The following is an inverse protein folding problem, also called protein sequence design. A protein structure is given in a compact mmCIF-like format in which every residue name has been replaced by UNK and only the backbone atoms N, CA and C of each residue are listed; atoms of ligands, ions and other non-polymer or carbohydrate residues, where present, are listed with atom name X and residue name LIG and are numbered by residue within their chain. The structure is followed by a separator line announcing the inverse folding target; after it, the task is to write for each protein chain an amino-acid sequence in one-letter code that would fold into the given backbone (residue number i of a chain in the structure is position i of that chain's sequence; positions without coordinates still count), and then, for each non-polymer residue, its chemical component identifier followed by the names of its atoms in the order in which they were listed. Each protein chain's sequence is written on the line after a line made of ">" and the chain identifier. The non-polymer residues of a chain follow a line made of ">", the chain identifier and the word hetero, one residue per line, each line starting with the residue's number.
data_IF_656228743991
#
_entry.id   IF_656228743991
#
_cell.length_a   1.000
_cell.length_b   1.000
_cell.length_c   1.000
_cell.angle_alpha   90.00
_cell.angle_beta   90.00
_cell.angle_gamma   90.00
#
_symmetry.space_group_name_H-M   'P 1'
#
loop_
_entity.id
_entity.type
_entity.pdbx_description
1 polymer ?
#
# COMPACT_ATOMS: atom_id res chain seq x y z
N UNK A 1 -8.24 11.53 -9.10
CA UNK A 1 -7.25 11.44 -8.93
C UNK A 1 -6.89 12.33 -7.46
N UNK A 2 -6.02 11.75 -6.85
CA UNK A 2 -6.13 12.14 -5.27
C UNK A 2 -4.23 12.55 -5.21
N UNK A 3 -4.49 14.32 -4.77
CA UNK A 3 -3.07 14.84 -4.81
C UNK A 3 -2.33 15.37 -3.35
N UNK A 4 -0.91 15.35 -3.40
CA UNK A 4 -0.28 15.62 -2.16
C UNK A 4 0.79 16.66 -2.47
N UNK A 5 1.45 17.16 -1.91
CA UNK A 5 3.06 17.60 -2.20
C UNK A 5 3.59 17.64 -3.24
N UNK A 6 4.05 16.18 -2.85
CA UNK A 6 5.33 15.70 -3.97
C UNK A 6 5.14 14.52 -5.07
N UNK A 7 3.50 14.46 -4.88
CA UNK A 7 3.30 13.29 -5.82
C UNK A 7 1.75 13.39 -5.77
N UNK A 8 1.55 12.42 -6.47
CA UNK A 8 -0.08 12.60 -6.57
C UNK A 8 -0.73 10.92 -6.97
N UNK A 9 -1.94 10.31 -6.57
CA UNK A 9 -2.27 9.29 -7.15
C UNK A 9 -3.04 9.38 -8.18
N UNK A 10 -3.09 8.35 -9.22
CA UNK A 10 -3.93 8.24 -10.47
C UNK A 10 -4.41 6.63 -10.23
N UNK A 11 -5.42 6.74 -10.86
CA UNK A 11 -6.17 5.06 -11.30
C UNK A 11 -5.47 4.48 -12.09
N UNK A 12 -5.00 3.45 -12.32
CA UNK A 12 -3.82 2.49 -12.99
C UNK A 12 -4.63 2.51 -14.43
N UNK A 13 -3.55 2.38 -14.99
CA UNK A 13 -4.29 2.57 -16.97
C UNK A 13 -2.92 1.38 -16.97
N UNK A 14 -3.83 0.56 -18.58
CA UNK A 14 -3.21 -0.72 -19.20
C UNK A 14 -1.62 0.09 -19.14
N UNK A 15 -1.64 1.27 -19.74
CA UNK A 15 -0.30 1.72 -20.48
C UNK A 15 0.64 1.42 -19.05
N UNK A 16 0.10 1.80 -17.47
CA UNK A 16 1.41 1.66 -16.69
C UNK A 16 1.57 0.29 -16.31
N UNK A 17 0.98 -0.87 -16.69
CA UNK A 17 1.10 -2.17 -16.29
C UNK A 17 2.92 -2.30 -16.20
N UNK A 18 2.85 -1.76 -17.47
CA UNK A 18 4.80 -2.70 -17.55
C UNK A 18 5.58 -1.85 -16.60
N UNK A 19 5.52 -0.78 -16.28
CA UNK A 19 6.58 -0.18 -15.64
C UNK A 19 6.10 -0.31 -13.97
N UNK A 20 5.11 -0.94 -13.52
CA UNK A 20 4.24 -1.06 -12.21
C UNK A 20 4.39 -2.70 -12.09
N UNK A 21 5.05 -3.53 -13.24
CA UNK A 21 5.58 -4.67 -13.27
C UNK A 21 6.84 -4.55 -12.70
N UNK A 22 7.57 -4.01 -13.28
CA UNK A 22 9.50 -3.82 -13.28
C UNK A 22 9.64 -3.23 -11.66
N UNK A 23 8.54 -2.27 -11.66
CA UNK A 23 8.98 -1.53 -10.53
C UNK A 23 8.55 -2.58 -9.39
N UNK A 24 7.88 -3.41 -9.20
CA UNK A 24 7.33 -4.65 -8.06
C UNK A 24 8.88 -5.70 -8.70
N UNK A 25 8.91 -5.75 -9.51
CA UNK A 25 9.51 -6.97 -9.69
C UNK A 25 11.20 -7.11 -8.79
N UNK A 26 11.67 -5.57 -8.30
CA UNK A 26 13.00 -5.67 -7.81
C UNK A 26 12.78 -6.86 -6.86
N UNK A 27 14.36 -7.07 -6.87
CA UNK A 27 14.45 -8.25 -5.60
C UNK A 27 14.16 -8.23 -4.55
N UNK A 28 14.56 -6.38 -4.30
CA UNK A 28 14.47 -6.13 -2.40
C UNK A 28 12.83 -5.42 -1.90
N UNK A 29 12.34 -5.00 -3.21
CA UNK A 29 10.81 -5.08 -3.08
C UNK A 29 10.26 -6.16 -2.93
N UNK A 30 10.24 -7.32 -3.86
CA UNK A 30 9.55 -8.92 -3.76
C UNK A 30 9.99 -9.20 -2.59
N UNK A 31 10.92 -9.07 -1.87
CA UNK A 31 11.21 -9.16 -0.07
C UNK A 31 10.21 -9.28 0.44
N UNK A 32 9.32 -8.07 0.27
CA UNK A 32 8.22 -7.84 1.21
C UNK A 32 6.76 -7.73 0.63
N UNK A 33 6.60 -8.28 -0.55
CA UNK A 33 5.20 -8.24 -0.99
C UNK A 33 4.88 -9.54 -0.98
N UNK A 34 3.10 -9.67 -1.25
CA UNK A 34 2.45 -11.24 -1.06
C UNK A 34 2.68 -11.94 -1.85
N UNK A 35 3.40 -11.37 -2.82
CA UNK A 35 3.69 -12.61 -4.20
C UNK A 35 4.51 -13.38 -3.38
N UNK A 36 4.67 -13.68 -2.43
CA UNK A 36 5.53 -14.84 -2.03
C UNK A 36 6.83 -15.14 -2.43
N UNK A 37 7.85 -13.75 -2.48
CA UNK A 37 8.96 -13.78 -3.33
C UNK A 37 8.63 -14.68 -5.25
N UNK A 38 7.75 -14.99 -5.04
CA UNK A 38 7.45 -15.71 -6.64
C UNK A 38 7.60 -14.49 -7.51
N UNK A 39 8.14 -13.85 -8.26
CA UNK A 39 7.55 -12.99 -9.73
C UNK A 39 6.54 -13.92 -10.57
N UNK A 40 5.42 -13.20 -10.46
CA UNK A 40 3.90 -13.37 -11.10
C UNK A 40 4.73 -13.37 -12.36
N UNK A 41 4.61 -13.90 -13.57
CA UNK A 41 4.81 -13.80 -15.00
C UNK A 41 4.39 -13.11 -15.21
N UNK A 42 5.00 -11.85 -16.02
CA UNK A 42 4.31 -10.84 -16.65
C UNK A 42 3.18 -11.06 -17.76
N UNK A 43 3.10 -11.77 -18.49
CA UNK A 43 1.68 -12.36 -18.97
C UNK A 43 0.44 -12.32 -17.63
N UNK A 44 0.68 -13.15 -16.99
CA UNK A 44 -0.14 -13.01 -15.89
C UNK A 44 -0.94 -12.01 -15.00
N UNK A 45 0.33 -11.14 -14.86
CA UNK A 45 0.30 -9.62 -14.02
C UNK A 45 -0.88 -8.78 -15.45
N UNK A 46 0.04 -8.39 -16.68
CA UNK A 46 -0.93 -8.02 -17.51
C UNK A 46 -2.16 -8.44 -17.99
N UNK A 47 -2.32 -10.11 -17.60
CA UNK A 47 -4.05 -10.41 -17.90
C UNK A 47 -4.87 -9.80 -16.80
N UNK A 48 -4.18 -9.77 -15.44
CA UNK A 48 -4.89 -9.61 -14.22
C UNK A 48 -5.58 -8.06 -14.37
N UNK A 49 -4.79 -7.25 -15.32
CA UNK A 49 -5.29 -6.43 -15.54
C UNK A 49 -6.80 -6.01 -16.03
N UNK A 50 -7.22 -6.69 -16.17
CA UNK A 50 -8.47 -7.08 -17.03
C UNK A 50 -9.56 -7.46 -15.70
N UNK A 51 -8.82 -7.38 -14.70
CA UNK A 51 -10.00 -8.11 -13.39
C UNK A 51 -9.68 -6.60 -12.92
N UNK A 52 -8.73 -5.86 -12.40
CA UNK A 52 -8.32 -5.04 -11.33
C UNK A 52 -9.63 -4.20 -11.18
N UNK A 53 -10.81 -3.44 -12.35
CA UNK A 53 -11.81 -2.43 -12.18
C UNK A 53 -13.10 -3.66 -12.03
N UNK A 54 -12.90 -5.08 -11.45
CA UNK A 54 -14.55 -5.78 -11.00
C UNK A 54 -14.25 -6.02 -10.28
N UNK A 55 -12.98 -5.69 -9.33
CA UNK A 55 -12.62 -6.38 -7.65
C UNK A 55 -13.46 -5.51 -6.91
N UNK A 56 -13.82 -4.93 -5.31
CA UNK A 56 -13.44 -4.32 -4.51
C UNK A 56 -12.34 -3.62 -3.82
N UNK A 57 -11.58 -3.57 -4.59
CA UNK A 57 -10.08 -3.15 -4.77
C UNK A 57 -9.33 -2.14 -5.68
N UNK A 58 -9.14 -0.73 -4.84
CA UNK A 58 -8.64 0.24 -6.07
C UNK A 58 -7.57 0.40 -6.30
N UNK A 59 -6.80 0.59 -7.06
CA UNK A 59 -5.57 0.52 -7.74
C UNK A 59 -4.78 2.09 -8.77
N UNK A 60 -4.21 2.56 -7.90
CA UNK A 60 -3.48 3.88 -8.46
C UNK A 60 -1.74 3.70 -8.29
N UNK A 61 -1.51 4.35 -9.51
CA UNK A 61 0.00 4.53 -9.59
C UNK A 61 0.11 5.72 -8.52
N UNK A 62 1.49 5.47 -7.95
CA UNK A 62 1.89 6.87 -7.30
C UNK A 62 3.08 7.58 -8.58
N UNK A 63 2.24 8.48 -8.70
CA UNK A 63 3.15 9.47 -9.80
C UNK A 63 4.13 10.78 -8.86
N UNK A 64 5.62 11.04 -8.74
CA UNK A 64 5.93 12.25 -8.47
C UNK A 64 5.67 13.31 -9.41
N UNK A 65 6.42 14.84 -8.96
CA UNK A 65 6.28 16.08 -9.44
C UNK A 65 7.12 15.86 -11.01
N UNK A 66 8.17 15.00 -11.24
CA UNK A 66 8.31 14.67 -12.74
C UNK A 66 8.03 14.00 -13.55
N UNK A 67 6.26 13.46 -13.18
CA UNK A 67 5.82 12.57 -13.72
C UNK A 67 5.95 11.32 -14.39
N UNK A 68 6.94 10.88 -13.04
CA UNK A 68 7.60 9.44 -12.96
C UNK A 68 6.81 8.43 -11.83
N UNK A 69 6.36 7.02 -12.38
CA UNK A 69 5.58 6.08 -11.62
C UNK A 69 6.52 5.86 -10.60
N UNK A 70 6.29 6.03 -9.18
CA UNK A 70 7.12 5.62 -8.28
C UNK A 70 6.80 4.79 -7.52
N UNK A 71 5.11 4.41 -7.59
CA UNK A 71 4.87 2.92 -6.79
C UNK A 71 3.32 3.00 -7.34
N UNK A 72 2.96 1.82 -6.20
CA UNK A 72 1.71 1.50 -6.38
C UNK A 72 0.76 1.81 -5.28
N UNK A 73 -0.15 2.41 -4.82
CA UNK A 73 -0.87 2.06 -3.69
C UNK A 73 -2.11 1.67 -3.89
N UNK A 74 -3.30 0.76 -3.04
CA UNK A 74 -4.66 0.51 -3.70
C UNK A 74 -5.28 0.43 -2.08
N UNK A 75 -6.44 0.49 -2.35
CA UNK A 75 -7.18 0.06 -1.16
C UNK A 75 -8.39 -1.15 -1.72
N UNK A 76 -8.79 -1.89 -0.63
CA UNK A 76 -9.83 -2.61 -0.59
C UNK A 76 -11.07 -2.40 0.92
N UNK A 77 -12.04 -2.63 1.13
CA UNK A 77 -13.24 -2.77 1.78
C UNK A 77 -12.99 -3.76 2.27
N UNK A 78 -13.67 -4.29 3.55
CA UNK A 78 -13.94 -5.67 3.93
C UNK A 78 -15.17 -5.97 3.36
N UNK A 79 -15.37 -7.27 3.28
CA UNK A 79 -16.72 -7.68 2.69
C UNK A 79 -17.24 -8.31 4.03
N UNK A 80 -16.89 -8.17 5.56
CA UNK A 80 -17.24 -8.70 6.34
C UNK A 80 -17.70 -7.84 7.60
N UNK A 81 -16.98 -6.56 7.34
CA UNK A 81 -17.50 -5.24 8.15
C UNK A 81 -17.45 -4.08 7.59
N UNK A 82 -18.38 -3.36 7.68
CA UNK A 82 -18.51 -2.06 7.15
C UNK A 82 -17.90 -1.21 7.23
N UNK A 83 -17.11 0.02 6.50
CA UNK A 83 -16.50 1.15 6.81
C UNK A 83 -14.94 0.66 6.91
N UNK A 84 -14.87 -0.76 7.17
CA UNK A 84 -13.32 -1.10 7.44
C UNK A 84 -12.47 -1.05 5.98
N UNK A 85 -11.32 -0.54 5.89
CA UNK A 85 -10.61 -0.51 4.19
C UNK A 85 -9.00 -0.95 4.73
N UNK A 86 -8.87 -1.86 4.30
CA UNK A 86 -7.62 -2.53 3.72
C UNK A 86 -6.66 -1.48 2.75
N UNK A 87 -5.47 -1.25 3.47
CA UNK A 87 -4.47 -0.73 1.85
C UNK A 87 -3.21 -1.70 2.08
N UNK A 88 -2.74 -1.09 0.67
CA UNK A 88 -1.70 -1.76 0.36
C UNK A 88 -0.46 -0.62 -0.25
N UNK A 89 0.57 -0.59 -0.47
CA UNK A 89 1.24 0.41 -0.64
C UNK A 89 2.93 -0.25 -0.78
N UNK A 90 3.40 -0.15 -2.32
CA UNK A 90 5.12 -0.40 -2.66
C UNK A 90 5.33 0.58 -3.34
N UNK A 91 6.44 1.50 -2.85
CA UNK A 91 7.61 2.02 -3.77
C UNK A 91 8.64 1.93 -4.32
N UNK A 92 8.66 1.72 -5.36
CA UNK A 92 10.14 1.34 -5.89
C UNK A 92 11.56 1.31 -5.25
N UNK A 93 12.17 0.89 -5.55
CA UNK A 93 13.37 0.82 -4.41
C UNK A 93 14.59 1.98 -5.01
N UNK A 94 14.40 2.51 -6.30
CA UNK A 94 15.15 3.83 -6.30
C UNK A 94 14.40 5.22 -6.23
N UNK A 95 13.47 5.05 -5.19
CA UNK A 95 12.41 6.24 -4.90
C UNK A 95 12.49 5.88 -3.32
N UNK A 96 13.32 4.95 -2.81
CA UNK A 96 13.29 4.79 -1.19
C UNK A 96 13.62 6.53 -0.60
N UNK A 97 13.69 6.39 0.96
CA UNK A 97 13.57 7.22 1.46
C UNK A 97 13.75 8.99 0.96
N UNK A 98 12.43 8.84 0.35
CA UNK A 98 12.08 10.30 -0.07
C UNK A 98 11.12 10.91 0.46
N UNK A 99 10.17 10.62 1.40
CA UNK A 99 8.85 10.65 1.31
C UNK A 99 8.06 10.43 1.02
N UNK A 100 7.91 9.58 -0.60
CA UNK A 100 7.27 8.72 -1.05
C UNK A 100 6.04 8.12 -0.66
N UNK A 101 6.12 7.26 0.63
CA UNK A 101 5.50 6.32 0.67
C UNK A 101 4.47 6.65 2.24
N UNK A 102 5.23 7.42 3.02
CA UNK A 102 4.65 8.52 3.92
C UNK A 102 3.34 9.19 3.67
N UNK A 103 3.66 10.20 2.26
CA UNK A 103 2.64 10.89 1.53
C UNK A 103 1.76 10.32 1.29
N UNK A 104 1.68 8.73 0.36
CA UNK A 104 1.12 8.06 -0.42
C UNK A 104 0.04 7.48 0.71
N UNK A 105 0.58 6.71 2.12
CA UNK A 105 -0.57 7.11 2.54
C UNK A 105 -1.48 7.79 3.49
N UNK A 106 -0.55 9.05 3.79
CA UNK A 106 -1.25 10.08 4.28
C UNK A 106 -3.04 10.87 3.02
N UNK A 107 -2.28 10.36 2.05
CA UNK A 107 -3.34 10.73 1.22
C UNK A 107 -4.63 9.63 0.98
N UNK A 108 -4.26 8.55 0.94
CA UNK A 108 -4.95 7.15 1.29
C UNK A 108 -6.13 7.91 2.28
N UNK A 109 -5.45 7.54 3.29
CA UNK A 109 -5.96 8.37 4.72
C UNK A 109 -6.92 9.03 4.15
N UNK A 110 -6.53 10.19 4.10
CA UNK A 110 -7.62 11.82 4.02
C UNK A 110 -8.52 11.28 2.95
N UNK A 111 -8.80 10.62 1.99
CA UNK A 111 -9.33 9.70 1.01
C UNK A 111 -10.23 8.85 1.97
N UNK A 112 -9.87 7.81 2.56
CA UNK A 112 -10.87 6.91 2.94
C UNK A 112 -11.62 7.69 4.20
N UNK A 113 -10.98 8.34 5.19
CA UNK A 113 -11.55 8.49 5.97
C UNK A 113 -12.53 9.95 5.83
N UNK A 114 -12.23 10.78 5.04
CA UNK A 114 -12.93 12.42 4.81
C UNK A 114 -14.09 11.68 3.50
N UNK A 115 -13.77 11.04 2.14
CA UNK A 115 -14.53 11.09 1.45
C UNK A 115 -15.59 9.46 1.23
N UNK A 116 -14.54 8.39 1.50
CA UNK A 116 -15.29 7.14 2.04
C UNK A 116 -16.02 6.51 3.18
N UNK A 117 -15.78 7.43 4.18
CA UNK A 117 -16.19 8.05 5.70
C UNK A 117 -15.79 6.42 6.43
N UNK A 118 -14.60 6.07 6.12
CA UNK A 118 -13.88 4.82 6.96
C UNK A 118 -13.80 4.98 8.29
N UNK A 119 -14.10 4.14 9.01
CA UNK A 119 -14.46 4.07 10.87
C UNK A 119 -12.48 3.26 11.01
N UNK A 120 -12.73 2.66 10.09
CA UNK A 120 -11.18 2.23 10.18
C UNK A 120 -10.37 1.75 8.83
N UNK A 121 -8.84 1.61 8.77
CA UNK A 121 -7.98 1.78 7.93
C UNK A 121 -7.17 0.60 8.35
N UNK A 122 -6.84 -0.23 7.64
CA UNK A 122 -5.83 -1.16 8.46
C UNK A 122 -4.82 -1.97 6.87
N UNK A 123 -3.40 -2.51 7.53
CA UNK A 123 -2.82 -3.07 6.97
C UNK A 123 -2.00 -4.29 7.26
N UNK A 124 -1.74 -5.07 6.03
CA UNK A 124 -0.06 -6.21 6.77
C UNK A 124 1.35 -5.59 6.46
N UNK A 125 1.47 -6.06 7.40
CA UNK A 125 3.73 -5.92 6.70
C UNK A 125 4.61 -6.80 7.43
N UNK A 126 5.54 -7.40 6.99
CA UNK A 126 6.56 -8.42 7.05
C UNK A 126 6.82 -7.78 7.97
N UNK A 127 7.47 -8.32 9.74
CA UNK A 127 8.18 -7.84 10.33
C UNK A 127 9.28 -7.54 10.33
N UNK A 128 10.42 -8.27 9.49
CA UNK A 128 11.38 -8.04 9.21
C UNK A 128 11.14 -5.97 8.42
N UNK A 129 10.41 -5.59 7.62
CA UNK A 129 10.36 -4.64 7.14
C UNK A 129 10.36 -3.34 7.93
N UNK A 130 10.94 -3.19 8.91
CA UNK A 130 11.33 -2.44 9.77
C UNK A 130 10.53 -0.53 9.32
N UNK A 131 11.30 -0.50 7.82
CA UNK A 131 11.02 0.61 6.83
C UNK A 131 9.58 1.16 6.83
N UNK A 132 9.22 0.00 6.31
CA UNK A 132 7.60 -0.02 6.24
C UNK A 132 6.50 0.74 7.36
N UNK A 133 7.29 -0.24 8.39
CA UNK A 133 6.74 -0.42 9.83
C UNK A 133 6.71 0.90 10.60
N UNK A 134 8.04 1.77 10.06
CA UNK A 134 8.26 2.95 11.03
C UNK A 134 7.94 4.21 10.39
N UNK A 135 7.50 4.16 8.71
CA UNK A 135 6.59 4.67 8.12
C UNK A 135 4.87 4.75 8.59
N UNK A 136 4.55 3.32 8.63
CA UNK A 136 2.86 3.34 9.12
C UNK A 136 3.01 3.92 10.23
N UNK A 137 3.67 4.10 11.67
CA UNK A 137 4.23 4.36 12.61
C UNK A 137 3.36 6.05 12.40
N UNK A 138 4.51 6.29 11.55
CA UNK A 138 4.97 8.11 11.77
C UNK A 138 3.34 8.45 10.92
N UNK A 139 2.33 7.48 9.82
CA UNK A 139 1.03 7.83 9.71
C UNK A 139 0.28 7.69 10.70
N UNK A 140 0.46 7.46 11.91
CA UNK A 140 -0.48 7.12 12.74
C UNK A 140 -1.34 5.67 13.38
N UNK A 141 -0.79 4.91 12.39
CA UNK A 141 -0.67 3.24 12.89
C UNK A 141 -0.12 2.52 14.22
N UNK A 142 -1.26 2.18 14.53
CA UNK A 142 -0.89 0.89 16.01
C UNK A 142 -0.78 -0.06 15.59
N UNK A 143 0.42 -1.53 16.12
CA UNK A 143 0.43 -2.25 15.95
C UNK A 143 -0.73 -3.07 16.50
N UNK A 144 -1.37 -3.92 16.55
CA UNK A 144 -2.56 -4.85 16.81
C UNK A 144 -2.29 -6.22 17.18
N UNK A 145 -1.48 -7.02 16.23
CA UNK A 145 -0.92 -8.03 16.63
C UNK A 145 0.16 -8.63 15.53
N UNK A 146 0.25 -9.51 15.93
CA UNK A 146 0.89 -10.49 15.19
C UNK A 146 0.34 -12.05 14.11
N UNK A 147 0.69 -11.67 13.03
CA UNK A 147 0.02 -13.48 12.55
C UNK A 147 1.82 -14.54 12.03
N UNK A 148 2.29 -15.32 13.34
CA UNK A 148 3.21 -16.46 12.84
C UNK A 148 3.27 -16.79 11.58
N UNK A 149 4.14 -17.36 11.41
CA UNK A 149 4.42 -17.72 9.62
C UNK A 149 3.79 -17.38 8.54
N UNK A 150 3.11 -16.44 8.88
CA UNK A 150 1.95 -15.72 7.49
C UNK A 150 2.84 -15.87 6.66
N UNK A 151 3.91 -15.38 5.93
CA UNK A 151 4.25 -15.23 5.08
C UNK A 151 5.92 -15.88 4.56
N UNK A 152 5.45 -16.46 3.49
CA UNK A 152 6.44 -17.20 2.83
C UNK A 152 7.91 -16.77 1.81
N UNK A 153 9.26 -16.87 2.62
CA UNK A 153 9.94 -16.10 1.26
C UNK A 153 11.08 -16.68 1.16
N UNK A 154 11.86 -17.29 0.22
CA UNK A 154 13.07 -18.45 0.06
C UNK A 154 13.56 -19.14 1.33
N UNK A 155 12.45 -20.10 1.40
CA UNK A 155 12.54 -21.52 2.17
C UNK A 155 11.97 -20.89 3.70
N UNK A 156 12.01 -19.77 4.31
CA UNK A 156 11.83 -19.27 5.26
C UNK A 156 10.21 -18.85 5.51
N UNK A 157 9.64 -18.88 6.88
CA UNK A 157 8.23 -18.71 6.66
C UNK A 157 8.87 -17.58 7.94
N UNK A 158 8.18 -15.88 7.50
CA UNK A 158 7.99 -14.67 7.91
C UNK A 158 7.08 -14.54 8.67
N UNK A 159 7.21 -13.62 10.19
CA UNK A 159 6.00 -13.12 11.11
C UNK A 159 5.60 -11.40 10.14
N UNK A 160 3.78 -11.53 10.17
CA UNK A 160 3.39 -10.21 10.02
C UNK A 160 2.80 -9.53 10.86
N UNK A 161 3.01 -8.26 10.87
CA UNK A 161 2.52 -7.20 11.92
C UNK A 161 1.15 -6.80 11.19
N UNK A 162 0.00 -6.81 11.95
CA UNK A 162 -1.28 -6.39 11.54
C UNK A 162 -1.68 -4.88 12.37
N UNK A 163 -1.08 -4.07 11.66
CA UNK A 163 -1.32 -2.35 11.48
C UNK A 163 -3.24 -1.74 11.63
N UNK A 164 -3.09 -0.82 12.44
CA UNK A 164 -4.54 -0.22 12.16
C UNK A 164 -4.73 1.19 12.95
N UNK A 165 -5.27 2.07 11.85
CA UNK A 165 -6.11 3.29 12.63
C UNK A 165 -7.28 3.76 12.43
N UNK A 166 -7.62 4.37 13.88
CA UNK A 166 -9.47 4.61 13.50
C UNK A 166 -9.40 5.71 13.46
N UNK A 167 -11.06 6.46 12.96
CA UNK A 167 -10.66 7.38 12.35
C UNK A 167 -10.62 8.73 13.28
N UNK A 168 -10.93 8.38 14.60
CA UNK A 168 -10.35 9.18 16.19
C UNK A 168 -9.74 9.71 16.29
N UNK A 169 -8.65 8.33 15.78
CA UNK A 169 -7.00 8.72 16.20
C UNK A 169 -6.70 9.61 15.10
N UNK A 170 -6.68 9.64 13.89
CA UNK A 170 -6.71 9.85 12.69
C UNK A 170 -7.23 11.91 12.71
N UNK A 171 -8.14 11.87 13.56
CA UNK A 171 -8.66 13.54 13.71
C UNK A 171 -7.55 13.44 14.51
N UNK A 172 -7.01 13.30 15.98
CA UNK A 172 -6.78 13.59 16.81
C UNK A 172 -5.27 14.34 16.68
N UNK A 173 -4.94 13.49 15.65
CA UNK A 173 -3.47 13.50 15.42
C UNK A 173 -3.08 14.55 14.29
N UNK A 174 -4.40 14.79 13.80
CA UNK A 174 -4.28 15.78 13.13
C UNK A 174 -4.38 17.41 13.24
N UNK A 175 -5.33 17.78 14.56
CA UNK A 175 -5.22 18.32 15.61
C UNK A 175 -4.37 19.06 16.00
N UNK A 176 -3.10 18.03 16.36
CA UNK A 176 -1.60 18.35 17.13
C UNK A 176 -0.58 19.03 16.10
N UNK A 177 -0.95 18.81 14.28
CA UNK A 177 -0.40 19.75 13.56
C UNK A 177 -0.81 21.10 12.78
#
# INVERSE_FOLDING_TARGET
>A
MLYGKNIYLREILKDDIEQVYDLCSDKEVLKYSEAEGNLIPKKHYLDSYKYLNKTHEKKYVVINTEAKIVGVASYSYSQFVEDVYIISLVIGRKYWRRGYGSESINILLNHLFNKKRAHRVELEVVKENMAAINCYKKCGFIEEGVKREKYYYKGKYLDTIIMGILKQEFIAMRSKK
#
